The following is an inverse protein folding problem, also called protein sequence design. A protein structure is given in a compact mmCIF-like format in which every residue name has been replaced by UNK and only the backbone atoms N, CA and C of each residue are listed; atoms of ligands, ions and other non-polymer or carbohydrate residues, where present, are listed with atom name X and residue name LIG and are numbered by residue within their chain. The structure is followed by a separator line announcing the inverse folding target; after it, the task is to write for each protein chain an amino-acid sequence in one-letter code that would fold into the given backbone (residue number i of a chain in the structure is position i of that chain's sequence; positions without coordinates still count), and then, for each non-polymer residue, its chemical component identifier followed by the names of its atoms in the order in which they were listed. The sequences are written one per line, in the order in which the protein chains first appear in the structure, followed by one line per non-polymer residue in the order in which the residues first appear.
data_IF_642781018303
#
_entry.id   IF_642781018303
#
_cell.length_a   1.000
_cell.length_b   1.000
_cell.length_c   1.000
_cell.angle_alpha   90.00
_cell.angle_beta   90.00
_cell.angle_gamma   90.00
#
_symmetry.space_group_name_H-M   'P 1'
#
loop_
_entity.id
_entity.type
_entity.pdbx_description
1 polymer ?
#
# COMPACT_ATOMS: atom_id res chain seq x y z
N UNK A 1 46.64 -11.64 21.39
CA UNK A 1 45.87 -12.41 20.46
C UNK A 1 44.54 -12.03 21.04
N UNK A 2 44.04 -11.19 20.51
CA UNK A 2 42.89 -10.52 20.72
C UNK A 2 41.82 -10.75 19.43
N UNK A 3 40.55 -11.35 20.38
CA UNK A 3 39.58 -11.99 19.37
C UNK A 3 38.76 -10.63 18.59
N UNK A 4 38.76 -10.64 17.12
CA UNK A 4 37.86 -9.67 16.56
C UNK A 4 36.15 -9.47 17.30
N UNK A 5 36.08 -8.44 17.43
CA UNK A 5 34.58 -7.79 18.18
C UNK A 5 34.03 -7.88 16.44
N UNK A 6 32.92 -8.80 16.95
CA UNK A 6 31.88 -8.79 15.63
C UNK A 6 30.75 -8.35 15.70
N UNK A 7 30.59 -7.18 15.47
CA UNK A 7 29.28 -6.44 15.55
C UNK A 7 28.24 -7.33 14.76
N UNK A 8 26.92 -7.25 14.97
CA UNK A 8 26.12 -7.87 14.22
C UNK A 8 25.94 -7.15 13.44
N UNK A 9 25.77 -7.36 12.32
CA UNK A 9 25.32 -6.52 10.86
C UNK A 9 23.67 -6.16 11.19
N UNK A 10 23.85 -4.84 11.68
CA UNK A 10 22.03 -4.73 11.52
C UNK A 10 21.42 -4.85 9.96
N UNK A 11 20.93 -5.95 9.42
CA UNK A 11 20.49 -6.32 8.28
C UNK A 11 19.52 -6.53 8.51
N UNK A 12 18.77 -6.20 9.44
CA UNK A 12 16.90 -5.45 9.26
C UNK A 12 16.51 -4.49 8.88
N UNK A 13 16.85 -4.55 7.16
CA UNK A 13 16.55 -3.73 6.16
C UNK A 13 15.02 -4.20 5.56
N UNK A 14 14.64 -3.45 6.17
CA UNK A 14 12.84 -3.10 5.51
C UNK A 14 11.92 -4.07 5.56
N UNK A 15 11.67 -4.61 6.74
CA UNK A 15 10.08 -4.90 6.94
C UNK A 15 9.12 -3.67 7.32
N UNK A 16 9.61 -2.38 7.49
CA UNK A 16 8.85 -1.27 7.80
C UNK A 16 8.10 -0.74 6.84
N UNK A 17 8.36 -0.56 5.46
CA UNK A 17 8.68 0.67 4.69
C UNK A 17 9.51 1.12 4.06
N UNK A 18 9.43 2.10 2.30
CA UNK A 18 10.18 2.73 2.38
C UNK A 18 10.24 3.98 3.05
N UNK A 19 11.25 4.65 3.26
CA UNK A 19 11.32 6.12 4.35
C UNK A 19 11.22 6.97 2.78
N UNK A 20 10.55 8.20 3.15
CA UNK A 20 10.33 9.59 2.69
C UNK A 20 10.89 10.29 3.24
N UNK A 21 11.66 11.72 2.55
CA UNK A 21 12.23 12.52 2.60
C UNK A 21 11.03 13.64 3.57
N UNK A 22 11.20 14.26 4.42
CA UNK A 22 10.22 15.48 5.00
C UNK A 22 9.97 16.20 3.98
N UNK A 23 10.64 16.78 3.19
CA UNK A 23 10.38 17.68 2.19
C UNK A 23 9.66 17.05 0.45
N UNK A 24 10.12 15.76 0.72
CA UNK A 24 9.06 15.00 -0.76
C UNK A 24 7.86 14.37 0.12
N UNK A 25 7.66 14.26 1.03
CA UNK A 25 6.32 13.87 2.11
C UNK A 25 5.61 14.81 1.74
N UNK A 26 5.74 16.34 2.33
CA UNK A 26 5.03 17.80 2.45
C UNK A 26 4.45 18.14 1.17
N UNK A 27 5.85 17.60 -0.26
CA UNK A 27 5.45 18.51 -1.46
C UNK A 27 4.57 17.35 -2.22
N UNK A 28 4.20 15.99 -1.70
CA UNK A 28 3.89 14.86 -2.73
C UNK A 28 2.50 14.56 -2.03
N UNK A 29 2.21 15.34 -0.48
CA UNK A 29 0.91 15.08 -0.04
C UNK A 29 -0.23 14.34 -0.52
N UNK A 30 -0.44 16.26 -1.31
CA UNK A 30 -1.64 16.10 -2.32
C UNK A 30 -1.89 15.11 -3.05
N UNK A 31 -0.42 14.86 -3.66
CA UNK A 31 -0.69 13.47 -4.69
C UNK A 31 -0.86 12.45 -4.32
N UNK A 32 -0.25 12.16 -3.08
CA UNK A 32 -0.37 10.83 -2.63
C UNK A 32 -2.17 10.49 -1.94
N UNK A 33 -2.43 11.43 -1.46
CA UNK A 33 -4.13 11.67 -0.76
C UNK A 33 -5.21 11.43 -2.08
N UNK A 34 -4.75 12.11 -3.05
CA UNK A 34 -5.55 11.85 -4.21
C UNK A 34 -5.63 10.30 -5.08
N UNK A 35 -4.55 9.95 -5.07
CA UNK A 35 -4.24 8.28 -5.49
C UNK A 35 -5.17 7.62 -4.42
N UNK A 36 -4.80 7.89 -2.86
CA UNK A 36 -5.74 6.93 -1.61
C UNK A 36 -6.66 7.11 -2.30
N UNK A 37 -7.43 8.83 -1.94
CA UNK A 37 -9.13 8.62 -2.26
C UNK A 37 -9.84 7.83 -3.46
N UNK A 38 -8.63 8.25 -4.98
CA UNK A 38 -9.33 7.77 -6.03
C UNK A 38 -9.68 5.78 -6.11
N UNK A 39 -8.47 5.51 -5.42
CA UNK A 39 -8.40 3.88 -5.54
C UNK A 39 -9.31 3.31 -4.33
N UNK A 40 -9.93 3.93 -2.83
CA UNK A 40 -11.21 3.39 -2.31
C UNK A 40 -12.34 3.63 -3.14
N UNK A 41 -12.31 4.79 -3.41
CA UNK A 41 -13.65 5.37 -4.51
C UNK A 41 -13.90 4.39 -5.37
N UNK A 42 -13.17 3.94 -6.15
CA UNK A 42 -12.99 2.94 -7.42
C UNK A 42 -13.34 1.36 -7.09
N UNK A 43 -12.91 1.23 -5.44
CA UNK A 43 -13.08 0.03 -4.72
C UNK A 43 -14.35 -0.49 -4.37
N UNK A 44 -15.10 0.64 -3.61
CA UNK A 44 -16.24 0.85 -3.43
C UNK A 44 -17.48 0.89 -4.43
N UNK A 45 -17.16 1.27 -5.37
CA UNK A 45 -17.82 1.26 -6.42
C UNK A 45 -17.79 0.19 -7.42
N UNK A 46 -17.13 -0.67 -7.20
CA UNK A 46 -16.74 -2.38 -7.92
C UNK A 46 -17.68 -2.74 -7.80
N UNK A 47 -18.10 -3.95 -8.51
CA UNK A 47 -19.31 -5.02 -8.44
C UNK A 47 -18.57 -6.42 -8.20
N UNK A 48 -19.56 -6.74 -7.71
CA UNK A 48 -19.09 -8.84 -7.87
C UNK A 48 -19.29 -8.66 -9.24
N UNK A 49 -17.80 -9.91 -9.72
CA UNK A 49 -18.00 -10.38 -11.28
C UNK A 49 -19.23 -11.48 -11.56
N UNK A 50 -19.48 -12.44 -10.74
CA UNK A 50 -20.46 -13.00 -10.87
C UNK A 50 -21.97 -12.56 -10.10
N UNK A 51 -22.94 -13.07 -10.06
CA UNK A 51 -24.39 -12.61 -9.63
C UNK A 51 -24.17 -13.78 -8.17
N UNK A 52 -24.79 -13.47 -7.31
CA UNK A 52 -25.18 -13.97 -6.16
C UNK A 52 -24.57 -13.34 -4.86
N UNK A 53 -25.73 -14.51 -3.60
CA UNK A 53 -25.26 -13.88 -2.21
C UNK A 53 -23.72 -13.84 -1.90
N UNK A 54 -23.50 -15.63 -2.23
CA UNK A 54 -22.07 -15.94 -1.89
C UNK A 54 -20.68 -15.03 -2.44
N UNK A 55 -20.97 -14.85 -3.91
CA UNK A 55 -20.31 -13.51 -4.72
C UNK A 55 -20.46 -11.91 -4.21
N UNK A 56 -21.40 -12.12 -4.04
CA UNK A 56 -21.51 -10.33 -3.01
C UNK A 56 -20.75 -10.43 -1.59
N UNK A 57 -21.29 -11.40 -0.92
CA UNK A 57 -20.27 -11.50 0.40
C UNK A 57 -18.62 -11.46 0.31
N UNK A 58 -18.06 -12.58 -0.79
CA UNK A 58 -16.38 -12.48 -0.86
C UNK A 58 -16.44 -11.27 -1.90
N UNK A 59 -16.90 -10.44 -2.34
CA UNK A 59 -16.76 -9.10 -3.09
C UNK A 59 -16.46 -8.22 -1.83
N UNK A 60 -17.40 -8.19 -0.89
CA UNK A 60 -17.85 -7.17 -0.03
C UNK A 60 -16.16 -7.09 1.22
N UNK A 61 -15.84 -8.38 1.06
CA UNK A 61 -14.85 -8.93 1.91
C UNK A 61 -13.02 -8.54 1.59
N UNK A 62 -13.06 -8.74 0.22
CA UNK A 62 -11.88 -7.90 -0.40
C UNK A 62 -12.23 -6.92 -0.79
N UNK A 63 -13.57 -5.84 -0.55
CA UNK A 63 -13.17 -4.50 -0.96
C UNK A 63 -12.83 -4.13 0.37
N UNK A 64 -13.35 -4.42 1.33
CA UNK A 64 -12.96 -4.19 2.82
C UNK A 64 -11.15 -4.32 3.09
N UNK A 65 -10.99 -5.58 2.70
CA UNK A 65 -9.51 -5.43 2.53
C UNK A 65 -8.25 -4.77 1.85
N UNK A 66 -9.08 -4.26 0.38
CA UNK A 66 -8.24 -3.22 -0.06
C UNK A 66 -8.81 -2.31 0.59
N UNK A 67 -9.42 -1.42 0.95
CA UNK A 67 -9.40 -0.49 1.92
C UNK A 67 -8.72 -0.43 3.28
N UNK A 68 -8.69 -1.61 3.95
CA UNK A 68 -7.39 -1.67 5.24
C UNK A 68 -6.37 -1.66 4.35
N UNK A 69 -5.76 -2.09 3.47
CA UNK A 69 -4.59 -1.77 2.80
C UNK A 69 -4.46 -0.78 2.35
N UNK A 70 -5.17 0.04 2.02
CA UNK A 70 -5.17 2.01 1.37
C UNK A 70 -5.05 2.70 3.25
N UNK A 71 -5.36 1.99 3.97
CA UNK A 71 -5.52 2.51 5.45
C UNK A 71 -3.96 2.61 5.86
N UNK A 72 -3.27 1.46 5.83
CA UNK A 72 -2.17 1.20 6.51
C UNK A 72 -1.23 1.84 5.62
N UNK A 73 -0.95 2.00 4.31
CA UNK A 73 -0.72 2.94 2.84
C UNK A 73 -0.75 4.43 4.10
N UNK A 74 -1.66 4.89 4.36
CA UNK A 74 -1.79 6.46 4.95
C UNK A 74 -1.19 6.64 6.39
N UNK A 75 -1.22 5.37 7.09
CA UNK A 75 -0.89 5.47 8.12
C UNK A 75 0.76 5.51 8.43
N UNK A 76 1.14 4.76 6.83
CA UNK A 76 2.50 4.71 7.08
C UNK A 76 3.11 6.13 6.30
N UNK A 77 2.03 6.79 5.69
CA UNK A 77 2.82 8.29 4.91
C UNK A 77 2.87 9.16 6.03
N UNK A 78 1.37 9.27 7.03
CA UNK A 78 2.19 9.76 8.36
C UNK A 78 2.97 10.07 9.39
N UNK A 79 3.58 9.13 8.78
CA UNK A 79 4.97 8.59 9.31
C UNK A 79 5.88 8.63 8.54
N UNK A 80 6.30 9.69 7.67
CA UNK A 80 7.06 9.38 6.41
C UNK A 80 7.55 8.17 4.98
N UNK A 81 6.64 7.46 5.13
CA UNK A 81 6.91 6.26 4.77
C UNK A 81 6.04 5.61 3.60
N UNK A 82 6.41 4.73 2.89
CA UNK A 82 5.77 4.22 2.31
C UNK A 82 5.53 2.49 2.63
N UNK A 83 4.41 1.95 3.44
CA UNK A 83 4.20 0.73 3.83
C UNK A 83 4.40 -0.12 3.22
N UNK A 84 5.19 -1.39 3.27
CA UNK A 84 5.36 -2.08 2.06
C UNK A 84 4.09 -3.11 2.68
N UNK A 85 3.84 -3.61 3.48
CA UNK A 85 2.84 -4.47 4.03
C UNK A 85 1.22 -3.77 3.36
N UNK A 86 1.32 -2.68 4.13
CA UNK A 86 -0.07 -2.21 2.97
C UNK A 86 -0.58 -2.30 1.62
N UNK A 87 1.06 -1.60 0.82
CA UNK A 87 1.20 -1.87 -0.03
C UNK A 87 0.87 -3.34 -0.96
N UNK A 88 1.44 -4.25 -0.64
CA UNK A 88 1.06 -5.47 -0.83
C UNK A 88 0.06 -6.08 -0.61
N UNK A 89 -0.54 -5.88 0.25
CA UNK A 89 -2.11 -6.51 0.78
C UNK A 89 -2.81 -5.22 -0.64
N UNK A 90 -2.91 -4.24 -0.70
CA UNK A 90 -3.88 -3.33 -1.22
C UNK A 90 -3.72 -3.55 -2.82
N UNK A 91 -2.63 -4.12 -3.05
CA UNK A 91 -2.48 -4.07 -4.80
C UNK A 91 -3.09 -5.72 -4.87
N UNK A 92 -2.59 -6.76 -4.00
CA UNK A 92 -3.24 -7.77 -3.83
C UNK A 92 -4.70 -7.88 -3.94
N UNK A 93 -5.62 -7.32 -3.12
CA UNK A 93 -7.00 -7.61 -3.01
C UNK A 93 -7.53 -6.21 -4.04
N UNK A 94 -6.83 -5.52 -5.03
CA UNK A 94 -7.15 -4.72 -5.74
C UNK A 94 -7.75 -5.85 -7.13
N UNK A 95 -6.49 -6.63 -7.22
CA UNK A 95 -6.20 -8.02 -8.47
C UNK A 95 -7.43 -8.76 -8.13
N UNK A 96 -7.92 -9.31 -6.96
CA UNK A 96 -8.93 -10.01 -6.55
C UNK A 96 -10.11 -9.76 -7.05
N UNK A 97 -10.32 -8.03 -6.76
CA UNK A 97 -11.37 -7.34 -7.63
C UNK A 97 -11.70 -7.11 -8.91
N UNK A 98 -10.77 -7.97 -9.23
CA UNK A 98 -10.51 -7.49 -11.21
C UNK A 98 -10.25 -5.92 -11.61
N UNK A 99 -9.55 -5.53 -10.55
CA UNK A 99 -8.68 -4.08 -10.80
C UNK A 99 -7.33 -3.67 -11.11
N UNK A 100 -6.45 -4.55 -11.85
CA UNK A 100 -5.16 -4.40 -11.79
C UNK A 100 -4.62 -3.01 -12.17
N UNK A 101 -5.22 -2.44 -12.72
CA UNK A 101 -4.76 -1.17 -12.82
C UNK A 101 -4.58 -0.23 -11.59
N UNK A 102 -5.95 -0.54 -10.60
CA UNK A 102 -5.23 0.29 -9.15
C UNK A 102 -4.18 -0.61 -8.82
N UNK A 103 -4.14 -1.90 -8.51
CA UNK A 103 -2.93 -2.71 -8.48
C UNK A 103 -1.60 -1.81 -8.68
N UNK A 104 -1.92 -1.56 -10.03
CA UNK A 104 -0.20 -1.06 -10.12
C UNK A 104 0.03 0.62 -9.95
N UNK A 105 -1.08 1.23 -9.70
CA UNK A 105 -1.46 2.77 -8.89
C UNK A 105 -0.59 2.51 -7.71
N UNK A 106 -0.83 1.58 -6.75
CA UNK A 106 -0.92 1.76 -5.29
C UNK A 106 0.82 1.40 -5.41
N UNK A 107 1.15 -0.07 -6.43
CA UNK A 107 2.57 -0.18 -6.59
C UNK A 107 3.63 0.74 -7.14
N UNK A 108 3.03 2.01 -7.68
CA UNK A 108 4.27 2.52 -8.15
C UNK A 108 4.15 4.09 -6.97
N UNK A 109 3.27 3.88 -6.06
CA UNK A 109 3.75 4.57 -4.29
C UNK A 109 5.12 4.39 -3.82
N UNK A 110 6.05 3.85 -4.42
CA UNK A 110 7.06 3.12 -4.18
C UNK A 110 7.97 4.26 -4.61
N UNK A 111 7.68 4.82 -5.90
CA UNK A 111 9.27 5.73 -6.45
C UNK A 111 8.47 6.88 -7.18
N UNK A 112 7.18 7.22 -5.79
CA UNK A 112 6.66 8.82 -5.98
C UNK A 112 7.77 9.35 -6.00
N UNK A 113 8.75 9.46 -5.00
CA UNK A 113 9.71 10.80 -4.55
C UNK A 113 11.12 10.27 -5.51
N UNK A 114 11.01 9.62 -6.74
CA UNK A 114 12.03 9.49 -7.75
C UNK A 114 11.75 10.49 -9.28
N UNK A 115 10.97 11.03 -9.22
CA UNK A 115 10.38 12.26 -10.18
C UNK A 115 10.82 13.20 -10.04
#
# INVERSE_FOLDING_TARGET
MTPPSNSPNNTAASTAGKPVAAADRARLDQVFMQVMLDVQAQAQQSRPPQAGNLAAMFHKEQVSEALQGCAMLIAGWNQNRIDNAGTTRAARAFRALELPELAGRIEQLHKIDEG
#
